data_IF_108836778972
#
_entry.id   IF_108836778972
#
_cell.length_a   1.000
_cell.length_b   1.000
_cell.length_c   1.000
_cell.angle_alpha   90.00
_cell.angle_beta   90.00
_cell.angle_gamma   90.00
#
_symmetry.space_group_name_H-M   'P 1'
#
loop_
_entity.id
_entity.type
_entity.pdbx_description
1 polymer ?
#
# COMPACT_ATOMS: atom_id res chain seq x y z
N UNK A 1 6.33 18.67 32.86
CA UNK A 1 5.67 19.24 32.03
C UNK A 1 6.02 19.07 31.01
N UNK A 2 7.23 20.08 30.42
CA UNK A 2 8.04 20.30 29.46
C UNK A 2 8.45 18.78 28.50
N UNK A 3 9.22 18.29 29.60
CA UNK A 3 9.29 16.75 28.60
C UNK A 3 7.89 16.19 28.30
N UNK A 4 6.77 16.10 29.17
CA UNK A 4 5.84 15.41 29.41
C UNK A 4 4.83 15.82 27.82
N UNK A 5 4.83 16.80 27.59
CA UNK A 5 4.57 17.73 26.66
C UNK A 5 4.64 17.63 25.64
N UNK A 6 6.38 17.13 25.24
CA UNK A 6 7.28 16.78 24.24
C UNK A 6 6.93 15.38 23.65
N UNK A 7 6.57 14.87 24.34
CA UNK A 7 6.17 13.18 24.36
C UNK A 7 5.18 13.11 23.75
N UNK A 8 3.86 13.53 24.21
CA UNK A 8 2.52 13.59 24.04
C UNK A 8 2.32 14.10 22.25
N UNK A 9 3.17 15.04 22.50
CA UNK A 9 3.01 15.05 20.60
C UNK A 9 3.72 14.50 19.57
N UNK A 10 5.28 14.29 20.42
CA UNK A 10 5.72 13.01 19.31
C UNK A 10 4.74 12.01 18.92
N UNK A 11 4.13 11.56 20.16
CA UNK A 11 3.49 10.30 20.36
C UNK A 11 1.97 10.67 18.96
N UNK A 12 1.16 11.87 19.31
CA UNK A 12 -0.11 12.09 18.03
C UNK A 12 1.42 12.19 16.66
N UNK A 13 2.19 13.02 16.41
CA UNK A 13 2.72 13.36 15.29
C UNK A 13 3.01 12.21 14.42
N UNK A 14 3.29 11.27 15.57
CA UNK A 14 3.53 9.35 14.83
C UNK A 14 2.01 8.74 14.58
N UNK A 15 1.38 9.20 15.26
CA UNK A 15 -0.18 8.62 14.83
C UNK A 15 -0.56 9.00 13.86
N UNK A 16 -0.63 10.49 13.47
CA UNK A 16 -1.14 10.86 11.96
C UNK A 16 -0.54 10.32 11.31
N UNK A 17 1.01 10.59 11.19
CA UNK A 17 2.01 9.80 10.06
C UNK A 17 1.57 8.71 9.55
N UNK A 18 1.27 8.03 10.69
CA UNK A 18 0.80 6.24 10.69
C UNK A 18 -0.68 6.29 9.79
N UNK A 19 -1.58 6.97 10.60
CA UNK A 19 -3.07 6.89 10.13
C UNK A 19 -2.92 7.25 8.45
N UNK A 20 -2.15 8.68 8.39
CA UNK A 20 -2.51 9.30 6.77
C UNK A 20 -1.67 8.24 6.28
N UNK A 21 -0.01 6.89 6.20
CA UNK A 21 0.11 6.26 5.08
C UNK A 21 -0.91 5.07 5.09
N UNK A 22 -1.64 4.76 5.69
CA UNK A 22 -2.61 3.96 5.81
C UNK A 22 -3.23 4.22 4.95
N UNK A 23 -4.19 5.46 5.37
CA UNK A 23 -5.04 5.82 4.39
C UNK A 23 -4.51 6.22 2.98
N UNK A 24 -3.50 6.56 2.62
CA UNK A 24 -2.36 6.67 1.06
C UNK A 24 -2.32 5.36 0.57
N UNK A 25 -2.11 4.40 1.37
CA UNK A 25 -2.20 2.97 0.68
C UNK A 25 -3.79 2.17 0.16
N UNK A 26 -4.68 2.61 1.27
CA UNK A 26 -6.11 2.16 1.10
C UNK A 26 -6.52 2.67 -0.35
N UNK A 27 -6.45 4.22 -0.20
CA UNK A 27 -7.06 5.48 -0.95
C UNK A 27 -5.83 5.48 -1.91
N UNK A 28 -4.83 4.38 -2.60
CA UNK A 28 -3.71 4.85 -3.13
C UNK A 28 -4.01 4.91 -4.76
N UNK A 29 -5.27 4.38 -5.69
CA UNK A 29 -5.59 4.20 -6.35
C UNK A 29 -6.61 5.68 -6.76
N UNK A 30 -7.39 6.36 -5.71
CA UNK A 30 -8.54 6.93 -5.96
C UNK A 30 -7.50 8.16 -5.78
N UNK A 31 -6.53 8.60 -4.97
CA UNK A 31 -5.42 9.82 -4.62
C UNK A 31 -4.32 9.80 -5.98
N UNK A 32 -4.20 8.65 -6.66
CA UNK A 32 -3.25 8.64 -7.69
C UNK A 32 -3.76 9.48 -8.92
N UNK A 33 -5.59 8.69 -9.49
CA UNK A 33 -6.36 8.92 -10.30
C UNK A 33 -6.75 10.56 -10.08
N UNK A 34 -7.20 10.94 -8.95
CA UNK A 34 -7.26 12.72 -8.41
C UNK A 34 -5.79 13.60 -8.87
N UNK A 35 -4.80 13.22 -8.60
CA UNK A 35 -3.46 14.41 -8.90
C UNK A 35 -3.27 13.49 -10.24
N UNK A 36 -3.22 12.39 -11.14
CA UNK A 36 -3.11 12.03 -12.31
C UNK A 36 -4.12 13.02 -13.46
N UNK A 37 -5.21 13.04 -12.83
CA UNK A 37 -6.23 13.97 -13.77
C UNK A 37 -6.23 15.46 -13.28
N UNK A 38 -6.12 15.68 -12.38
CA UNK A 38 -5.48 17.10 -11.59
C UNK A 38 -4.44 17.31 -13.12
N UNK A 39 -3.16 16.97 -12.86
CA UNK A 39 -1.89 16.80 -13.29
C UNK A 39 -2.56 17.44 -14.92
N UNK A 40 -3.26 16.06 -15.90
CA UNK A 40 -3.29 16.22 -17.38
C UNK A 40 -4.51 17.09 -17.29
N UNK A 41 -5.12 17.75 -16.83
CA UNK A 41 -6.22 18.70 -16.50
C UNK A 41 -5.28 20.25 -16.91
N UNK A 42 -4.25 20.12 -15.79
CA UNK A 42 -3.57 21.91 -15.59
C UNK A 42 -2.63 21.95 -16.60
N UNK A 43 -1.94 20.75 -17.28
CA UNK A 43 -1.39 20.91 -18.63
C UNK A 43 -1.80 20.62 -19.45
N UNK A 44 -2.79 20.52 -19.87
CA UNK A 44 -3.96 20.72 -21.29
C UNK A 44 -4.20 22.50 -20.98
N UNK A 45 -4.58 22.71 -20.41
CA UNK A 45 -4.90 23.81 -19.47
C UNK A 45 -3.61 25.31 -19.99
N UNK A 46 -2.67 24.74 -19.66
CA UNK A 46 -1.53 25.53 -19.75
C UNK A 46 -0.81 25.63 -21.29
N UNK A 47 -1.13 24.25 -21.88
CA UNK A 47 -0.86 23.98 -23.22
C UNK A 47 -2.01 24.72 -24.45
N UNK A 48 -3.41 24.91 -24.08
CA UNK A 48 -4.18 25.52 -24.65
C UNK A 48 -4.24 26.91 -24.73
N UNK A 49 -3.30 27.48 -23.70
CA UNK A 49 -2.95 29.17 -23.61
C UNK A 49 -2.02 29.46 -24.81
N UNK A 50 -1.23 28.32 -25.32
CA UNK A 50 -0.32 28.35 -26.62
C UNK A 50 -1.10 28.22 -27.74
N UNK A 51 -1.85 27.08 -27.56
CA UNK A 51 -3.02 26.56 -28.82
C UNK A 51 -3.95 25.71 -28.38
N UNK A 52 -5.18 25.83 -28.93
CA UNK A 52 -6.46 25.18 -28.34
C UNK A 52 -5.59 23.37 -28.77
N UNK A 53 -5.19 23.41 -30.19
CA UNK A 53 -5.19 22.12 -30.71
C UNK A 53 -4.13 21.36 -29.85
N UNK A 54 -3.16 22.09 -28.96
CA UNK A 54 -1.83 21.66 -28.19
C UNK A 54 -2.70 20.91 -26.82
N UNK A 55 -3.62 21.44 -26.51
CA UNK A 55 -4.80 21.21 -25.02
C UNK A 55 -5.18 19.82 -25.41
N UNK A 56 -5.80 19.49 -26.49
CA UNK A 56 -6.29 18.27 -27.16
C UNK A 56 -5.40 17.20 -27.49
N UNK A 57 -3.96 17.50 -27.37
CA UNK A 57 -2.95 16.45 -28.25
C UNK A 57 -2.64 16.29 -26.74
N UNK A 58 -2.52 17.23 -25.94
CA UNK A 58 -1.66 16.82 -24.85
C UNK A 58 -2.65 15.79 -23.60
N UNK A 59 -4.18 16.03 -23.44
CA UNK A 59 -5.08 15.00 -22.96
C UNK A 59 -4.70 13.56 -23.49
N UNK A 60 -4.59 13.60 -24.94
CA UNK A 60 -4.38 12.11 -25.86
C UNK A 60 -3.20 11.39 -24.94
N UNK A 61 -2.11 12.42 -25.51
CA UNK A 61 -0.99 11.67 -24.72
C UNK A 61 -1.62 11.24 -23.32
N UNK A 62 -1.62 12.24 -21.81
CA UNK A 62 -2.40 11.78 -20.81
C UNK A 62 -2.77 10.56 -20.68
N UNK A 63 -3.88 10.16 -21.69
CA UNK A 63 -4.72 9.22 -21.92
C UNK A 63 -4.21 7.54 -22.03
N UNK A 64 -2.99 7.91 -23.46
CA UNK A 64 -2.16 6.81 -23.54
C UNK A 64 -0.91 6.56 -22.25
N UNK A 65 -0.73 6.99 -21.89
CA UNK A 65 0.12 7.25 -20.39
C UNK A 65 -0.23 6.35 -19.11
N UNK A 66 -1.44 6.52 -18.87
CA UNK A 66 -1.97 6.42 -17.94
C UNK A 66 -1.70 5.08 -17.47
N UNK A 67 -1.80 4.19 -18.00
CA UNK A 67 -1.34 2.69 -17.53
C UNK A 67 0.70 2.46 -17.38
N UNK A 68 1.19 3.38 -18.44
CA UNK A 68 2.50 2.89 -18.13
C UNK A 68 2.60 3.69 -17.11
N UNK A 69 2.44 4.91 -16.64
CA UNK A 69 2.35 5.75 -15.03
C UNK A 69 1.59 4.96 -13.81
N UNK A 70 0.99 4.66 -14.14
CA UNK A 70 -0.01 3.31 -12.93
C UNK A 70 1.16 2.70 -12.23
N UNK A 71 1.75 1.52 -13.75
CA UNK A 71 1.96 0.57 -13.16
C UNK A 71 4.11 0.79 -11.99
N UNK A 72 4.57 2.11 -13.08
CA UNK A 72 5.17 2.89 -12.62
C UNK A 72 5.24 3.46 -11.18
N UNK A 73 4.02 4.10 -11.07
CA UNK A 73 3.82 4.29 -9.19
C UNK A 73 3.11 3.45 -8.55
N UNK A 74 2.82 2.14 -8.93
CA UNK A 74 2.55 1.17 -8.04
C UNK A 74 3.93 0.86 -6.81
N UNK A 75 4.82 0.91 -7.41
CA UNK A 75 6.16 0.97 -6.18
C UNK A 75 5.78 1.77 -4.89
N UNK A 76 4.94 2.90 -5.17
CA UNK A 76 4.91 3.86 -3.98
C UNK A 76 4.10 3.53 -3.63
N UNK A 77 2.88 2.38 -3.91
CA UNK A 77 1.82 2.25 -2.88
C UNK A 77 2.93 1.31 -1.96
N UNK A 78 3.84 0.35 -2.47
CA UNK A 78 4.60 -0.80 -2.36
C UNK A 78 5.38 -0.14 -1.11
N UNK A 79 6.00 1.01 -1.16
CA UNK A 79 6.90 1.64 -0.29
C UNK A 79 6.29 2.50 1.14
N UNK A 80 4.91 2.28 1.31
CA UNK A 80 3.95 2.53 2.12
C UNK A 80 3.69 1.34 3.37
N UNK A 81 4.65 0.03 2.83
CA UNK A 81 4.33 -0.66 3.69
C UNK A 81 5.74 -1.06 4.61
N UNK A 82 5.62 -1.25 5.94
CA UNK A 82 6.68 -0.93 6.83
C UNK A 82 6.84 -2.57 7.16
N UNK A 83 7.87 -2.97 7.90
CA UNK A 83 7.91 -4.01 9.21
C UNK A 83 7.10 -3.89 10.53
N UNK A 84 6.46 -4.55 11.06
CA UNK A 84 5.55 -4.59 11.91
C UNK A 84 3.96 -3.90 11.55
N UNK A 85 4.09 -4.19 10.36
CA UNK A 85 2.93 -3.72 9.63
C UNK A 85 1.63 -4.82 9.73
N UNK A 86 1.06 -4.41 10.50
CA UNK A 86 -0.24 -5.46 10.22
C UNK A 86 -1.13 -4.98 8.60
N UNK A 87 -1.40 -6.52 8.21
CA UNK A 87 -1.82 -6.42 6.77
C UNK A 87 -3.22 -6.98 6.79
N UNK A 88 -3.96 -7.01 5.91
CA UNK A 88 -4.96 -7.82 5.25
C UNK A 88 -4.74 -8.54 4.14
N UNK A 89 -4.76 -9.61 3.88
CA UNK A 89 -4.65 -10.45 2.02
C UNK A 89 -5.51 -11.45 2.27
N UNK A 90 -5.98 -11.83 0.85
CA UNK A 90 -6.37 -12.83 0.13
C UNK A 90 -5.40 -13.94 -0.06
N UNK A 91 -5.79 -15.22 0.94
CA UNK A 91 -5.14 -16.06 0.49
C UNK A 91 -5.52 -16.93 -0.85
N UNK A 92 -4.49 -17.53 -2.03
CA UNK A 92 -4.72 -18.23 -3.05
C UNK A 92 -5.54 -19.49 -2.45
N UNK A 93 -4.96 -19.98 -1.70
CA UNK A 93 -5.28 -21.38 -1.08
C UNK A 93 -6.77 -21.66 -0.91
N UNK A 94 -7.23 -20.50 -0.28
CA UNK A 94 -9.05 -20.86 -0.29
C UNK A 94 -10.14 -20.65 -0.92
N UNK A 95 -10.40 -21.50 -0.85
CA UNK A 95 -11.49 -21.70 -2.71
C UNK A 95 -13.14 -20.70 -1.75
N UNK A 96 -12.97 -21.33 -0.36
CA UNK A 96 -14.46 -21.08 0.36
C UNK A 96 -14.70 -19.88 0.38
N UNK A 97 -15.41 -18.89 -0.06
CA UNK A 97 -15.69 -17.67 0.38
C UNK A 97 -16.35 -17.11 1.39
N UNK A 98 -15.84 -17.76 2.52
CA UNK A 98 -16.03 -17.85 3.93
C UNK A 98 -14.92 -16.44 5.15
N UNK A 99 -13.66 -16.92 4.45
CA UNK A 99 -12.93 -16.55 5.07
C UNK A 99 -11.48 -15.32 4.40
N UNK A 100 -12.33 -14.66 3.44
CA UNK A 100 -11.68 -13.59 1.86
C UNK A 100 -10.36 -13.23 2.76
N UNK A 101 -10.32 -12.55 3.68
CA UNK A 101 -9.25 -11.85 4.62
C UNK A 101 -9.03 -12.58 5.81
N UNK A 102 -7.34 -12.78 5.66
CA UNK A 102 -6.83 -12.94 6.63
C UNK A 102 -5.77 -11.57 7.42
N UNK A 103 -5.62 -12.04 8.52
CA UNK A 103 -4.44 -10.98 8.88
C UNK A 103 -3.32 -11.48 9.80
N UNK A 104 -2.30 -10.73 8.91
CA UNK A 104 -0.80 -11.09 9.35
C UNK A 104 -0.12 -9.89 9.88
N UNK A 105 1.56 -9.91 10.00
CA UNK A 105 2.02 -9.10 10.52
C UNK A 105 3.56 -9.23 9.34
N UNK A 106 3.69 -7.73 9.26
CA UNK A 106 5.00 -8.34 8.42
C UNK A 106 5.97 -7.95 8.93
N UNK A 107 7.38 -9.19 8.58
CA UNK A 107 8.35 -9.53 9.68
C UNK A 107 9.63 -8.81 8.80
N UNK A 108 9.64 -8.73 7.71
CA UNK A 108 10.50 -8.49 6.46
C UNK A 108 10.11 -8.70 4.72
N UNK A 109 11.00 -7.36 4.76
CA UNK A 109 10.68 -7.73 2.76
C UNK A 109 11.70 -8.44 2.35
N UNK A 110 11.26 -9.37 1.24
CA UNK A 110 12.24 -10.14 0.79
C UNK A 110 12.54 -10.27 -0.74
N UNK A 111 13.89 -10.82 -0.93
CA UNK A 111 14.01 -10.52 -2.32
C UNK A 111 13.54 -11.89 -2.93
N UNK A 112 13.47 -11.88 -4.39
CA UNK A 112 12.83 -13.31 -4.81
C UNK A 112 13.52 -14.78 -4.78
N UNK A 113 15.04 -14.48 -4.47
CA UNK A 113 16.07 -15.29 -4.72
C UNK A 113 15.70 -15.72 -2.86
N UNK A 114 15.82 -14.84 -2.30
CA UNK A 114 15.34 -15.32 -1.13
C UNK A 114 14.12 -16.12 -0.73
N UNK A 115 13.13 -16.11 -1.35
CA UNK A 115 11.93 -16.55 -1.10
C UNK A 115 12.07 -18.03 -2.04
N UNK A 116 12.48 -18.19 -2.79
CA UNK A 116 13.22 -19.31 -3.31
C UNK A 116 13.91 -20.25 -2.52
N UNK A 117 14.76 -20.13 -1.90
CA UNK A 117 15.39 -20.43 -0.32
C UNK A 117 14.28 -20.95 0.36
N UNK A 118 13.11 -20.30 0.76
CA UNK A 118 12.54 -20.66 1.76
C UNK A 118 11.60 -21.95 1.53
N UNK A 119 11.22 -22.13 0.34
CA UNK A 119 10.09 -23.02 -0.38
C UNK A 119 8.86 -23.11 0.80
N UNK A 120 8.29 -21.82 1.36
CA UNK A 120 7.32 -21.84 2.07
C UNK A 120 6.48 -21.04 1.03
N UNK A 121 6.42 -21.16 -0.34
CA UNK A 121 5.53 -20.86 -1.22
C UNK A 121 6.10 -21.78 -2.53
N UNK A 122 4.83 -22.03 -3.24
CA UNK A 122 5.13 -22.85 -4.19
C UNK A 122 5.47 -22.10 -6.00
N UNK A 123 6.42 -22.75 -6.48
CA UNK A 123 7.34 -21.78 -8.16
C UNK A 123 5.73 -21.20 -8.88
N UNK A 124 4.81 -22.02 -8.41
CA UNK A 124 3.39 -21.65 -9.42
C UNK A 124 2.84 -20.02 -9.20
N UNK A 125 2.63 -19.87 -7.66
CA UNK A 125 2.08 -18.36 -7.30
C UNK A 125 3.76 -17.45 -7.44
N UNK A 126 5.11 -17.90 -7.44
CA UNK A 126 5.75 -16.58 -7.90
C UNK A 126 6.26 -16.46 -9.35
N UNK A 127 5.70 -17.13 -10.41
CA UNK A 127 5.48 -16.60 -11.73
C UNK A 127 4.69 -15.88 -12.08
N UNK A 128 5.11 -14.70 -11.46
CA UNK A 128 3.60 -13.64 -11.53
C UNK A 128 3.87 -12.39 -10.65
N UNK A 129 4.85 -12.64 -9.61
CA UNK A 129 4.78 -11.92 -8.34
C UNK A 129 6.35 -11.73 -8.38
N UNK A 130 6.34 -9.89 -8.46
CA UNK A 130 7.45 -9.38 -8.42
C UNK A 130 8.48 -9.26 -6.94
N UNK A 131 7.57 -9.20 -5.77
CA UNK A 131 7.80 -8.40 -4.91
C UNK A 131 6.76 -9.92 -3.70
N UNK A 132 7.37 -10.21 -2.39
CA UNK A 132 7.24 -10.89 -1.34
C UNK A 132 7.45 -10.57 -0.20
N UNK A 133 6.59 -10.51 0.49
CA UNK A 133 7.31 -10.27 2.00
C UNK A 133 7.01 -11.61 3.22
N UNK A 134 7.92 -11.62 4.39
CA UNK A 134 7.82 -12.74 5.16
C UNK A 134 7.15 -11.68 6.26
N UNK A 135 5.70 -12.79 6.71
CA UNK A 135 4.87 -12.35 7.46
C UNK A 135 4.46 -13.87 8.75
N UNK A 136 4.05 -12.92 9.72
CA UNK A 136 3.34 -14.03 10.81
C UNK A 136 2.03 -14.31 10.56
N UNK A 137 1.64 -15.00 10.81
CA UNK A 137 0.44 -15.45 11.20
C UNK A 137 -0.03 -16.46 12.14
N UNK A 138 -0.83 -15.70 13.22
CA UNK A 138 -0.74 -16.19 14.56
C UNK A 138 0.72 -16.00 15.41
N UNK A 139 0.90 -18.03 15.07
CA UNK A 139 2.37 -18.53 15.97
C UNK A 139 3.53 -18.91 14.64
N UNK A 140 2.68 -19.18 13.43
CA UNK A 140 3.71 -19.53 12.29
C UNK A 140 3.91 -18.25 11.27
N UNK A 141 5.04 -18.86 10.62
CA UNK A 141 5.76 -17.81 9.31
C UNK A 141 5.10 -18.48 8.11
N UNK A 142 5.04 -17.34 7.11
CA UNK A 142 4.92 -17.52 6.12
C UNK A 142 5.21 -16.32 4.89
N UNK A 143 5.43 -17.07 3.50
CA UNK A 143 5.34 -15.55 2.53
C UNK A 143 4.38 -15.87 1.44
N UNK A 144 4.13 -14.00 1.40
CA UNK A 144 2.90 -13.71 0.83
C UNK A 144 3.49 -12.96 -0.62
N UNK A 145 2.61 -12.79 -1.47
CA UNK A 145 3.31 -12.03 -2.50
C UNK A 145 2.77 -10.56 -1.98
N UNK A 146 3.15 -9.59 -2.82
CA UNK A 146 2.38 -8.50 -2.60
C UNK A 146 1.30 -8.32 -3.07
N UNK A 147 0.95 -8.48 -4.31
CA UNK A 147 -0.30 -8.39 -4.99
C UNK A 147 -1.59 -9.18 -4.40
N UNK A 148 -1.43 -9.67 -3.14
CA UNK A 148 -2.71 -10.17 -2.26
C UNK A 148 -2.98 -9.41 -1.06
N UNK A 149 -2.02 -8.47 -1.04
CA UNK A 149 -1.90 -7.21 0.31
C UNK A 149 -3.58 -6.41 -0.23
N UNK A 150 -4.28 -6.15 0.46
CA UNK A 150 -5.61 -5.59 -0.06
C UNK A 150 -5.33 -4.66 1.16
N UNK A 151 -5.53 -4.41 1.88
CA UNK A 151 -5.29 -3.43 3.22
C UNK A 151 -4.19 -3.45 4.16
N UNK A 152 -4.39 -1.88 4.89
CA UNK A 152 -2.92 -2.29 5.99
C UNK A 152 -3.76 -1.71 7.23
N UNK A 153 -3.66 -2.05 8.52
CA UNK A 153 -4.21 -2.49 9.59
C UNK A 153 -3.12 -1.60 10.52
N UNK A 154 -3.62 -0.73 11.15
CA UNK A 154 -2.91 0.27 12.04
C UNK A 154 -3.10 -0.69 13.70
N UNK A 155 -1.29 -0.54 14.20
CA UNK A 155 -1.98 -1.43 15.57
C UNK A 155 -2.16 -0.18 16.10
N UNK A 156 -2.38 0.81 15.81
CA UNK A 156 -2.69 2.32 16.74
C UNK A 156 -3.95 2.31 16.98
N UNK A 157 -5.54 1.84 16.35
CA UNK A 157 -6.29 1.38 16.98
C UNK A 157 -7.18 0.11 18.11
N UNK A 158 -5.83 -0.51 18.41
CA UNK A 158 -6.02 -1.38 19.21
C UNK A 158 -5.87 -0.95 20.56
N UNK A 159 -4.76 0.40 21.00
CA UNK A 159 -4.33 1.07 22.15
C UNK A 159 -5.55 1.48 22.77
N UNK A 160 -6.45 1.76 22.52
CA UNK A 160 -7.97 2.73 22.85
C UNK A 160 -8.55 1.46 23.05
N UNK A 161 -9.13 0.41 22.75
CA UNK A 161 -9.98 -0.67 23.76
C UNK A 161 -9.62 -1.59 24.42
N UNK A 162 -8.30 -1.36 25.35
CA UNK A 162 -7.81 -2.27 25.82
C UNK A 162 -7.62 -1.20 27.32
N UNK A 163 -8.34 -0.19 27.20
CA UNK A 163 -8.42 0.67 28.72
C UNK A 163 -10.14 1.45 29.32
N UNK A 164 -10.84 0.64 28.63
CA UNK A 164 -11.91 0.41 29.07
C UNK A 164 -12.74 -0.85 30.13
N UNK A 165 -12.08 -1.34 30.04
CA UNK A 165 -11.93 -2.96 31.34
C UNK A 165 -11.14 -2.83 32.58
N UNK A 166 -11.00 -1.84 33.28
CA UNK A 166 -10.74 -1.92 34.63
C UNK A 166 -10.81 -0.99 35.65
#
# INVERSE_FOLDING_TARGET
>A
MFKDNLRTYWVLLKGVVIVTRVMAFEKFTALFFFFYLLSALSFSFLSSIIHWGAGIVMLLLWLVLFRRVLNNVQFLKRSLIRKGDRIEYVDPNETDGKEMFKKAEIVLKMRFEEVEKTKLISSEFMEGNKHFYLVKVGKDVSVIAYDWIIGLSPEILEIEFAHEED
#
